data_IF_736999903869
#
_entry.id   IF_736999903869
#
_cell.length_a   1.000
_cell.length_b   1.000
_cell.length_c   1.000
_cell.angle_alpha   90.00
_cell.angle_beta   90.00
_cell.angle_gamma   90.00
#
_symmetry.space_group_name_H-M   'P 1'
#
loop_
_entity.id
_entity.type
_entity.pdbx_description
1 polymer ?
#
# COMPACT_ATOMS: atom_id res chain seq x y z
N UNK A 1 0.91 22.70 12.32
CA UNK A 1 1.60 21.49 11.09
C UNK A 1 2.47 20.53 11.99
N UNK A 2 2.45 19.55 11.67
CA UNK A 2 3.10 18.82 12.95
C UNK A 2 4.32 17.80 11.78
N UNK A 3 5.20 18.29 11.07
CA UNK A 3 6.52 17.43 10.27
C UNK A 3 6.29 16.27 10.85
N UNK A 4 5.93 14.93 10.21
CA UNK A 4 6.27 13.84 10.54
C UNK A 4 7.85 13.65 10.92
N UNK A 5 7.97 12.92 11.60
CA UNK A 5 9.14 12.38 13.40
C UNK A 5 9.87 11.57 11.80
N UNK A 6 11.31 11.90 11.67
CA UNK A 6 12.38 11.36 10.96
C UNK A 6 12.24 9.93 11.08
N UNK A 7 12.10 9.77 12.04
CA UNK A 7 12.11 8.26 12.38
C UNK A 7 10.84 7.37 12.09
N UNK A 8 9.80 8.32 11.92
CA UNK A 8 8.34 7.87 11.50
C UNK A 8 8.61 7.55 9.91
N UNK A 9 8.75 8.29 9.32
CA UNK A 9 9.48 8.58 7.71
C UNK A 9 10.19 7.53 7.39
N UNK A 10 11.27 7.57 8.07
CA UNK A 10 12.09 6.25 8.05
C UNK A 10 11.55 4.64 8.30
N UNK A 11 10.87 4.42 8.81
CA UNK A 11 10.10 3.64 9.14
C UNK A 11 9.15 2.93 7.94
N UNK A 12 8.58 3.56 7.89
CA UNK A 12 7.53 4.06 6.76
C UNK A 12 7.81 3.36 5.55
N UNK A 13 9.40 4.44 5.15
CA UNK A 13 10.11 3.94 3.75
C UNK A 13 10.54 2.81 3.80
N UNK A 14 10.95 1.73 4.57
CA UNK A 14 11.31 0.94 4.90
C UNK A 14 10.48 -0.39 4.38
N UNK A 15 9.03 -0.48 5.19
CA UNK A 15 7.94 -0.63 5.15
C UNK A 15 7.73 -0.85 3.71
N UNK A 16 7.29 0.13 3.21
CA UNK A 16 6.64 0.73 1.36
C UNK A 16 8.05 -0.62 0.63
N UNK A 17 9.33 -0.15 0.94
CA UNK A 17 10.15 -1.24 0.10
C UNK A 17 10.41 -2.65 0.19
N UNK A 18 9.83 -3.08 1.58
CA UNK A 18 9.16 -4.42 1.65
C UNK A 18 8.18 -4.74 0.73
N UNK A 19 7.30 -4.16 0.45
CA UNK A 19 6.07 -4.60 -0.68
C UNK A 19 6.46 -4.98 -1.57
N UNK A 20 5.65 -6.44 -2.31
CA UNK A 20 5.59 -6.33 -3.50
C UNK A 20 5.06 -4.95 -4.89
N UNK A 21 5.69 -5.53 -5.89
CA UNK A 21 5.74 -4.00 -6.74
C UNK A 21 4.24 -4.02 -6.84
N UNK A 22 2.94 -5.00 -7.38
CA UNK A 22 1.78 -5.02 -7.39
C UNK A 22 1.06 -4.69 -6.30
N UNK A 23 1.38 -4.75 -4.70
CA UNK A 23 0.98 -4.51 -3.47
C UNK A 23 1.29 -3.08 -3.62
N UNK A 24 2.55 -2.94 -3.51
CA UNK A 24 2.61 -1.24 -3.12
C UNK A 24 1.40 -0.68 -4.15
N UNK A 25 1.65 -0.68 -5.08
CA UNK A 25 0.75 -0.07 -6.64
C UNK A 25 -0.78 0.31 -5.72
N UNK A 26 -1.29 -0.90 -5.39
CA UNK A 26 -2.68 -0.96 -4.86
C UNK A 26 -2.87 -0.09 -4.32
N UNK A 27 -1.36 -0.33 -3.26
CA UNK A 27 -1.61 0.69 -1.76
C UNK A 27 -1.82 2.01 -2.01
N UNK A 28 -0.77 2.18 -3.21
CA UNK A 28 -0.83 3.65 -3.41
C UNK A 28 -2.36 4.55 -4.22
N UNK A 29 -2.82 3.52 -5.24
CA UNK A 29 -3.69 3.75 -5.79
C UNK A 29 -4.85 4.04 -4.31
N UNK A 30 -5.66 3.15 -3.75
CA UNK A 30 -6.23 2.87 -3.10
C UNK A 30 -5.83 4.51 -1.81
N UNK A 31 -5.08 4.57 -0.98
CA UNK A 31 -4.46 5.48 -0.09
C UNK A 31 -4.32 6.88 -0.08
N UNK A 32 -3.32 7.16 -1.25
CA UNK A 32 -2.61 8.22 -1.69
C UNK A 32 -3.88 9.33 -2.79
N UNK A 33 -4.30 8.57 -3.38
CA UNK A 33 -4.66 8.41 -5.19
C UNK A 33 -6.92 8.44 -4.67
N UNK A 34 -6.78 7.36 -3.77
CA UNK A 34 -8.38 7.30 -3.18
C UNK A 34 -9.03 6.29 -4.26
N UNK A 35 -8.68 5.67 -5.34
CA UNK A 35 -9.16 4.78 -5.74
C UNK A 35 -9.94 3.60 -4.75
N UNK A 36 -10.99 3.48 -5.55
CA UNK A 36 -11.81 2.29 -5.33
C UNK A 36 -11.23 0.68 -5.56
N UNK A 37 -11.64 -0.05 -5.18
CA UNK A 37 -10.68 -1.52 -5.51
C UNK A 37 -11.38 -2.02 -6.94
N UNK A 38 -12.22 -1.84 -7.45
CA UNK A 38 -12.92 -1.44 -7.99
C UNK A 38 -12.47 -1.16 -9.40
N UNK A 39 -11.80 0.42 -9.56
CA UNK A 39 -11.25 0.99 -10.20
C UNK A 39 -9.50 0.72 -10.47
N UNK A 40 -9.08 0.31 -9.36
CA UNK A 40 -7.58 -0.23 -9.45
C UNK A 40 -7.78 -1.57 -10.09
N UNK A 41 -8.91 -1.95 -10.18
CA UNK A 41 -8.74 -3.66 -10.92
C UNK A 41 -9.06 -3.54 -12.50
N UNK A 42 -9.65 -2.27 -12.88
CA UNK A 42 -9.87 -2.03 -14.24
C UNK A 42 -8.24 -1.51 -14.68
N UNK A 43 -8.09 -0.44 -14.15
CA UNK A 43 -6.99 0.06 -14.39
C UNK A 43 -5.37 -0.83 -14.51
N UNK A 44 -5.36 -1.33 -13.55
CA UNK A 44 -3.98 -2.55 -13.51
C UNK A 44 -4.54 -3.36 -14.31
N UNK A 45 -5.83 -3.63 -14.71
CA UNK A 45 -6.18 -5.35 -15.98
C UNK A 45 -6.19 -6.07 -14.61
N UNK A 46 -6.32 -6.00 -13.81
CA UNK A 46 -6.26 -7.00 -12.06
C UNK A 46 -7.77 -7.83 -11.89
N UNK A 47 -7.99 -8.59 -11.46
CA UNK A 47 -9.52 -8.76 -11.01
C UNK A 47 -9.20 -8.27 -9.49
N UNK A 48 -10.96 -8.29 -9.01
CA UNK A 48 -10.73 -7.81 -7.85
C UNK A 48 -10.11 -8.56 -6.49
N UNK A 49 -10.15 -9.86 -6.78
CA UNK A 49 -9.66 -10.90 -5.87
C UNK A 49 -8.29 -10.23 -5.90
N UNK A 50 -7.87 -10.53 -7.34
CA UNK A 50 -6.25 -9.58 -6.77
C UNK A 50 -6.12 -8.81 -6.72
N UNK A 51 -6.86 -7.99 -6.69
CA UNK A 51 -6.13 -6.13 -5.44
C UNK A 51 -6.36 -6.67 -4.19
N UNK A 52 -7.95 -7.28 -3.72
CA UNK A 52 -7.61 -7.61 -2.17
C UNK A 52 -6.73 -8.25 -1.76
N UNK A 53 -6.00 -9.21 -2.50
CA UNK A 53 -4.83 -9.85 -1.58
C UNK A 53 -3.60 -8.88 -1.74
N UNK A 54 -3.33 -8.57 -2.69
CA UNK A 54 -1.96 -7.66 -2.98
C UNK A 54 -2.25 -6.26 -1.15
N UNK A 55 -3.63 -6.08 -1.45
CA UNK A 55 -3.79 -4.79 -0.03
C UNK A 55 -3.56 -5.61 1.26
N UNK A 56 -4.41 -7.06 1.45
CA UNK A 56 -3.93 -7.33 2.42
C UNK A 56 -2.21 -7.90 2.80
N UNK A 57 -1.73 -8.04 1.71
CA UNK A 57 -0.24 -8.59 1.96
C UNK A 57 0.03 -7.11 2.30
N UNK A 58 -0.07 -5.90 1.58
CA UNK A 58 0.56 -4.66 1.73
C UNK A 58 0.19 -4.25 3.16
N UNK A 59 -1.32 -3.78 3.97
CA UNK A 59 -1.45 -4.02 4.87
C UNK A 59 -0.52 -4.66 6.48
N UNK A 60 -0.48 -6.19 5.79
CA UNK A 60 0.40 -7.25 6.50
C UNK A 60 1.50 -6.83 6.79
N UNK A 61 2.23 -6.43 5.87
CA UNK A 61 3.90 -5.67 5.50
C UNK A 61 3.90 -4.45 6.45
N UNK A 62 2.81 -3.73 6.41
CA UNK A 62 3.18 -2.46 6.75
C UNK A 62 3.01 -2.51 7.99
N UNK A 63 2.01 -3.18 8.96
CA UNK A 63 1.51 -3.22 10.45
C UNK A 63 2.64 -4.22 11.27
N UNK A 64 3.56 -4.93 10.00
CA UNK A 64 4.52 -5.56 10.84
C UNK A 64 5.63 -4.89 11.19
N UNK A 65 6.30 -4.06 10.18
CA UNK A 65 7.28 -3.30 10.71
C UNK A 65 7.21 -1.84 11.21
N UNK A 66 5.42 -1.59 11.22
CA UNK A 66 5.10 -0.65 12.05
C UNK A 66 5.38 -0.80 13.63
N UNK A 67 5.35 -1.91 13.89
CA UNK A 67 5.84 -2.37 15.46
C UNK A 67 6.46 -2.09 15.79
#
# INVERSE_FOLDING_TARGET
MTDPDPEQLAKTAAALRKLSPEALQVFLCNRVEGMTYVEIARQEGMTLEQVQQHMLEAIRTIVHEMR
#
